data_IF_868699388960
#
_entry.id   IF_868699388960
#
_cell.length_a   1.000
_cell.length_b   1.000
_cell.length_c   1.000
_cell.angle_alpha   90.00
_cell.angle_beta   90.00
_cell.angle_gamma   90.00
#
_symmetry.space_group_name_H-M   'P 1'
#
loop_
_entity.id
_entity.type
_entity.pdbx_description
1 polymer ?
#
# COMPACT_ATOMS: atom_id res chain seq x y z
N UNK A 1 10.65 14.73 -22.20
CA UNK A 1 9.79 15.33 -20.92
C UNK A 1 8.46 15.60 -21.37
N UNK A 2 7.91 15.42 -22.41
CA UNK A 2 6.32 15.88 -23.00
C UNK A 2 5.51 14.15 -23.02
N UNK A 3 6.28 13.14 -22.33
CA UNK A 3 5.27 12.04 -22.63
C UNK A 3 5.16 11.35 -21.29
N UNK A 4 5.72 11.93 -20.23
CA UNK A 4 5.19 11.88 -18.69
C UNK A 4 3.90 12.73 -18.49
N UNK A 5 3.84 13.98 -18.78
CA UNK A 5 2.77 15.02 -18.56
C UNK A 5 1.48 14.34 -18.98
N UNK A 6 1.10 13.67 -20.13
CA UNK A 6 0.11 12.85 -20.61
C UNK A 6 -0.29 11.64 -19.73
N UNK A 7 0.31 10.95 -19.27
CA UNK A 7 0.05 9.72 -18.40
C UNK A 7 -0.82 10.33 -17.07
N UNK A 8 -0.13 11.46 -16.45
CA UNK A 8 -0.53 11.47 -15.35
C UNK A 8 -2.24 12.48 -15.55
N UNK A 9 -2.02 13.19 -16.39
CA UNK A 9 -3.60 13.68 -17.03
C UNK A 9 -4.60 12.84 -17.34
N UNK A 10 -4.10 11.19 -18.12
CA UNK A 10 -5.54 10.82 -18.33
C UNK A 10 -5.39 9.81 -17.05
N UNK A 11 -4.58 9.70 -15.87
CA UNK A 11 -5.21 8.97 -14.81
C UNK A 11 -6.17 10.01 -13.77
N UNK A 12 -6.47 10.86 -13.81
CA UNK A 12 -7.15 12.16 -13.24
C UNK A 12 -8.54 12.04 -14.11
N UNK A 13 -8.60 11.51 -15.62
CA UNK A 13 -10.31 11.80 -16.65
C UNK A 13 -10.77 10.98 -16.10
N UNK A 14 -10.54 9.54 -15.44
CA UNK A 14 -11.15 8.15 -15.72
C UNK A 14 -11.96 7.68 -14.01
N UNK A 15 -11.44 8.52 -13.33
CA UNK A 15 -11.51 8.65 -11.69
C UNK A 15 -13.27 9.26 -11.84
N UNK A 16 -14.01 8.53 -11.67
CA UNK A 16 -15.53 8.97 -11.39
C UNK A 16 -15.64 9.57 -9.98
N UNK A 17 -15.63 10.92 -9.61
CA UNK A 17 -15.02 10.97 -8.04
C UNK A 17 -16.51 10.26 -7.06
N UNK A 18 -16.02 9.58 -6.11
CA UNK A 18 -16.49 9.11 -5.24
C UNK A 18 -16.86 10.34 -4.51
N UNK A 19 -18.24 10.57 -4.24
CA UNK A 19 -18.76 11.89 -3.80
C UNK A 19 -18.93 11.30 -2.51
N UNK A 20 -19.87 10.11 -1.82
CA UNK A 20 -18.98 9.73 -0.34
C UNK A 20 -17.93 10.04 0.31
N UNK A 21 -16.81 10.49 -0.59
CA UNK A 21 -15.76 10.35 -0.01
C UNK A 21 -15.33 11.73 0.12
N UNK A 22 -15.90 12.78 -0.44
CA UNK A 22 -15.56 14.11 -0.63
C UNK A 22 -16.09 14.97 1.00
N UNK A 23 -15.30 15.48 1.99
CA UNK A 23 -14.84 16.11 2.79
C UNK A 23 -15.31 17.37 2.39
N UNK A 24 -16.20 18.31 2.92
CA UNK A 24 -16.40 19.54 2.63
C UNK A 24 -15.73 20.69 4.09
N UNK A 25 -15.12 21.37 3.84
CA UNK A 25 -14.33 21.66 4.82
C UNK A 25 -14.53 23.03 5.73
N UNK A 26 -14.79 23.98 4.12
CA UNK A 26 -15.08 25.41 4.28
C UNK A 26 -16.05 25.94 5.25
N UNK A 27 -17.48 24.92 5.35
CA UNK A 27 -18.64 24.83 6.57
C UNK A 27 -18.14 24.88 7.88
N UNK A 28 -17.13 24.16 7.98
CA UNK A 28 -16.43 23.33 9.41
C UNK A 28 -16.53 23.74 10.61
N UNK A 29 -16.74 24.77 11.25
CA UNK A 29 -16.25 24.85 12.58
C UNK A 29 -13.79 24.73 12.85
N UNK A 30 -13.42 25.57 13.45
CA UNK A 30 -12.62 25.19 14.10
C UNK A 30 -12.21 24.23 14.88
N UNK A 31 -11.76 23.24 14.94
CA UNK A 31 -11.47 21.89 16.00
C UNK A 31 -11.84 20.73 14.99
N UNK A 32 -11.69 19.59 15.39
CA UNK A 32 -12.13 18.29 15.19
C UNK A 32 -13.23 17.74 15.11
N UNK A 33 -13.02 16.80 13.59
CA UNK A 33 -14.28 16.25 12.73
C UNK A 33 -13.72 15.37 12.81
N UNK A 34 -14.81 14.02 12.92
CA UNK A 34 -14.65 12.41 12.47
C UNK A 34 -15.56 11.98 11.40
N UNK A 35 -15.32 11.71 10.86
CA UNK A 35 -16.06 10.56 9.51
C UNK A 35 -16.00 9.75 9.67
N UNK A 36 -16.90 8.23 9.16
CA UNK A 36 -16.33 7.03 9.34
C UNK A 36 -17.00 6.56 7.85
N UNK A 37 -16.05 5.66 7.40
CA UNK A 37 -16.25 5.18 5.73
C UNK A 37 -16.13 3.35 5.93
N UNK A 38 -17.26 2.81 5.78
CA UNK A 38 -17.20 1.16 5.47
C UNK A 38 -16.69 1.40 3.91
N UNK A 39 -15.65 0.34 3.88
CA UNK A 39 -14.89 0.00 2.73
C UNK A 39 -15.13 -1.50 2.43
N UNK A 40 -15.83 -1.75 0.87
CA UNK A 40 -15.89 -2.95 0.56
C UNK A 40 -15.16 -2.94 -0.64
N UNK A 41 -15.75 -4.35 -1.10
CA UNK A 41 -14.88 -4.26 -2.69
C UNK A 41 -15.61 -3.35 -3.44
N UNK A 42 -16.37 -3.03 -3.61
CA UNK A 42 -17.32 -2.06 -4.34
C UNK A 42 -16.21 -0.64 -4.78
N UNK A 43 -15.96 -0.39 -3.30
CA UNK A 43 -14.78 0.83 -3.43
C UNK A 43 -13.44 0.36 -4.68
N UNK A 44 -12.74 -0.67 -4.64
CA UNK A 44 -11.53 -1.41 -5.13
C UNK A 44 -12.12 -1.05 -6.31
N UNK A 45 -13.25 -2.06 -6.97
CA UNK A 45 -13.80 -1.59 -8.57
C UNK A 45 -13.77 -0.47 -9.13
N UNK A 46 -13.73 0.72 -8.48
CA UNK A 46 -13.70 2.52 -8.78
C UNK A 46 -12.16 2.60 -9.46
N UNK A 47 -10.90 2.07 -8.48
CA UNK A 47 -9.61 2.09 -8.97
C UNK A 47 -9.52 0.68 -9.44
N UNK A 48 -9.93 0.58 -10.30
CA UNK A 48 -9.63 -1.18 -11.34
C UNK A 48 -8.91 -2.25 -10.85
N UNK A 49 -8.86 -2.17 -9.24
CA UNK A 49 -8.24 -3.16 -8.10
C UNK A 49 -8.60 -4.30 -8.11
N UNK A 50 -8.58 -5.43 -8.18
CA UNK A 50 -9.33 -6.92 -8.07
C UNK A 50 -8.42 -8.09 -7.76
N UNK A 51 -7.42 -7.48 -6.86
CA UNK A 51 -6.36 -8.60 -5.86
C UNK A 51 -7.21 -8.97 -4.68
N UNK A 52 -7.75 -8.67 -4.45
CA UNK A 52 -8.88 -8.87 -3.04
C UNK A 52 -9.93 -9.78 -3.26
N UNK A 53 -10.41 -10.61 -3.03
CA UNK A 53 -11.30 -11.69 -3.07
C UNK A 53 -12.74 -10.79 -2.74
N UNK A 54 -12.85 -10.47 -1.10
CA UNK A 54 -13.45 -9.62 -0.17
C UNK A 54 -12.82 -8.78 0.93
N UNK A 55 -13.13 -7.93 1.03
CA UNK A 55 -12.93 -6.72 1.60
C UNK A 55 -14.03 -6.04 2.63
N UNK A 56 -13.58 -6.06 3.89
CA UNK A 56 -14.29 -5.27 4.78
C UNK A 56 -13.95 -4.49 6.11
N UNK A 57 -13.52 -3.31 6.11
CA UNK A 57 -12.81 -2.20 6.47
C UNK A 57 -13.19 -0.94 6.72
N UNK A 58 -12.79 -1.03 7.77
CA UNK A 58 -13.50 0.17 8.56
C UNK A 58 -12.51 1.32 8.72
N UNK A 59 -12.82 2.58 8.03
CA UNK A 59 -11.80 3.73 7.55
C UNK A 59 -12.72 4.86 8.96
N UNK A 60 -12.00 5.22 10.04
CA UNK A 60 -12.09 6.25 10.71
C UNK A 60 -11.30 7.75 9.98
N UNK A 61 -11.48 8.36 9.90
CA UNK A 61 -11.05 9.82 9.09
C UNK A 61 -11.04 11.30 10.61
N UNK A 62 -10.22 11.23 10.77
CA UNK A 62 -10.09 13.03 11.59
C UNK A 62 -9.69 13.87 11.50
N UNK A 63 -10.54 14.56 11.51
CA UNK A 63 -10.15 16.51 10.29
C UNK A 63 -9.78 16.93 11.36
N UNK A 64 -8.44 17.67 11.54
CA UNK A 64 -8.27 18.97 12.71
C UNK A 64 -8.56 19.94 11.79
N UNK A 65 -9.23 21.12 11.57
CA UNK A 65 -9.50 22.15 11.36
C UNK A 65 -8.70 23.15 12.01
N UNK A 66 -7.35 23.60 11.54
CA UNK A 66 -6.84 24.70 12.24
C UNK A 66 -7.12 25.95 11.03
N UNK A 67 -6.53 27.26 11.57
CA UNK A 67 -6.50 28.46 10.72
C UNK A 67 -6.64 28.82 9.36
N UNK A 68 -4.77 27.86 9.43
CA UNK A 68 -4.31 27.98 8.03
C UNK A 68 -4.04 27.02 7.69
N UNK A 69 -4.54 25.38 7.87
CA UNK A 69 -4.08 24.26 7.56
C UNK A 69 -5.41 22.92 8.39
N UNK A 70 -5.26 21.92 7.01
CA UNK A 70 -6.12 20.83 7.66
C UNK A 70 -4.92 19.65 7.79
N UNK A 71 -5.53 18.86 9.11
CA UNK A 71 -4.96 18.12 9.41
C UNK A 71 -5.49 16.76 9.26
N UNK A 72 -5.24 15.50 8.94
CA UNK A 72 -6.41 14.29 8.32
C UNK A 72 -5.67 13.27 8.63
N UNK A 73 -5.88 12.87 10.17
CA UNK A 73 -5.51 11.11 10.19
C UNK A 73 -6.46 10.16 9.64
N UNK A 74 -5.61 9.37 9.13
CA UNK A 74 -6.57 8.06 8.89
C UNK A 74 -6.19 7.07 9.66
N UNK A 75 -7.24 6.32 9.95
CA UNK A 75 -7.61 4.55 10.89
C UNK A 75 -7.66 3.79 10.13
N UNK A 76 -7.19 3.07 9.24
CA UNK A 76 -8.09 1.38 8.87
C UNK A 76 -7.83 0.51 9.50
N UNK A 77 -9.33 -0.48 10.06
CA UNK A 77 -9.16 -1.47 10.31
C UNK A 77 -10.25 -2.34 9.76
N UNK A 78 -10.08 -3.96 10.07
CA UNK A 78 -10.62 -4.45 9.50
C UNK A 78 -9.90 -6.13 8.83
N UNK A 79 -10.68 -6.84 7.81
CA UNK A 79 -9.98 -8.31 7.19
C UNK A 79 -10.11 -7.85 5.63
N UNK A 80 -9.08 -7.92 5.24
CA UNK A 80 -9.01 -8.55 3.57
C UNK A 80 -8.86 -10.28 3.57
N UNK A 81 -9.51 -10.62 2.38
CA UNK A 81 -9.58 -11.65 2.19
C UNK A 81 -8.58 -12.18 0.41
N UNK A 82 -7.64 -12.51 0.76
CA UNK A 82 -6.87 -13.09 -0.49
C UNK A 82 -6.42 -13.81 -0.96
N UNK A 83 -5.61 -14.23 -1.72
CA UNK A 83 -4.95 -15.71 -1.98
C UNK A 83 -3.65 -15.69 -1.76
N UNK A 84 -3.06 -16.92 -0.95
CA UNK A 84 -1.79 -17.10 -0.58
C UNK A 84 -0.65 -17.16 -1.54
N UNK A 85 0.32 -16.56 -1.51
CA UNK A 85 1.20 -16.30 -2.56
C UNK A 85 2.01 -17.89 -2.91
N UNK A 86 2.17 -19.12 -1.89
CA UNK A 86 2.41 -19.91 -2.17
C UNK A 86 1.76 -21.10 -2.59
N UNK A 87 0.32 -21.24 -2.17
CA UNK A 87 -0.65 -22.26 -2.34
C UNK A 87 -1.46 -21.77 -2.95
N UNK A 88 -1.77 -20.36 -3.28
CA UNK A 88 -3.11 -20.38 -4.12
C UNK A 88 -4.78 -20.31 -3.51
N UNK A 89 -4.07 -20.60 -2.24
CA UNK A 89 -5.56 -20.98 -1.08
C UNK A 89 -6.17 -19.70 -0.47
N UNK A 90 -7.17 -19.49 -0.26
CA UNK A 90 -8.07 -18.25 -0.14
C UNK A 90 -7.83 -18.21 1.83
N UNK A 91 -7.22 -16.97 1.88
CA UNK A 91 -7.43 -16.52 3.81
C UNK A 91 -7.59 -14.95 4.11
N UNK A 92 -7.85 -15.02 5.14
CA UNK A 92 -8.20 -13.61 5.98
C UNK A 92 -7.07 -13.18 6.52
N UNK A 93 -6.83 -12.28 6.27
CA UNK A 93 -5.67 -11.27 7.07
C UNK A 93 -6.71 -10.44 7.78
N UNK A 94 -6.24 -10.03 8.83
CA UNK A 94 -6.35 -8.38 9.42
C UNK A 94 -5.47 -7.75 9.16
N UNK A 95 -5.92 -6.19 8.74
CA UNK A 95 -5.58 -5.61 8.45
C UNK A 95 -5.43 -4.28 9.38
N UNK A 96 -4.63 -3.53 10.32
CA UNK A 96 -4.78 -2.51 10.63
C UNK A 96 -3.23 -1.29 9.91
N UNK A 97 -4.10 0.09 9.73
CA UNK A 97 -2.43 0.74 9.43
C UNK A 97 -3.00 2.58 9.65
N UNK A 98 -1.95 3.42 9.95
CA UNK A 98 -2.51 4.46 10.32
C UNK A 98 -2.00 5.75 9.20
N UNK A 99 -2.56 7.05 8.83
CA UNK A 99 -1.64 7.71 8.00
C UNK A 99 -2.09 9.42 8.22
N UNK A 100 -1.21 10.20 8.71
CA UNK A 100 -1.12 11.41 8.88
C UNK A 100 -1.01 12.46 7.32
N UNK A 101 -1.92 13.07 7.14
CA UNK A 101 -1.79 13.95 5.50
C UNK A 101 -1.95 15.56 6.36
N UNK A 102 -1.13 16.50 5.87
CA UNK A 102 -1.31 17.70 6.17
C UNK A 102 -1.79 18.43 5.20
N UNK A 103 -2.53 18.86 5.05
CA UNK A 103 -3.35 20.00 4.00
C UNK A 103 -2.98 21.29 4.17
N UNK A 104 -2.47 22.00 3.17
CA UNK A 104 -1.94 23.40 3.33
C UNK A 104 -2.87 24.01 2.19
N UNK A 105 -2.83 25.60 2.04
CA UNK A 105 -3.52 26.14 0.75
C UNK A 105 -2.58 27.15 0.36
N UNK A 106 -2.42 26.87 -1.23
CA UNK A 106 -1.30 27.40 -1.71
C UNK A 106 -2.18 28.36 -3.12
N UNK A 107 -1.29 28.72 -4.00
CA UNK A 107 -1.34 28.97 -5.49
C UNK A 107 -1.55 27.99 -6.55
N UNK A 108 -1.29 26.91 -6.23
CA UNK A 108 -1.59 25.63 -6.98
C UNK A 108 -1.63 24.64 -6.56
N UNK A 109 -2.19 23.31 -6.99
CA UNK A 109 -2.49 21.85 -6.86
C UNK A 109 -1.25 21.31 -6.69
N UNK A 110 -0.56 20.84 -5.37
CA UNK A 110 0.90 19.71 -5.46
C UNK A 110 0.42 19.14 -4.71
N UNK A 111 0.75 17.55 -4.89
CA UNK A 111 0.94 16.31 -4.20
C UNK A 111 2.04 15.56 -4.35
N UNK A 112 3.39 16.55 -4.54
CA UNK A 112 4.75 15.77 -4.60
C UNK A 112 5.05 15.11 -3.34
N UNK A 113 4.97 15.48 -2.29
CA UNK A 113 4.90 15.16 -0.87
C UNK A 113 3.90 14.36 0.00
N UNK A 114 4.31 12.95 0.82
CA UNK A 114 3.88 11.95 1.00
C UNK A 114 3.00 12.72 2.14
N UNK A 115 3.50 13.44 2.67
CA UNK A 115 2.85 13.91 4.29
C UNK A 115 2.27 15.40 3.91
N UNK A 116 2.13 16.32 2.58
CA UNK A 116 1.74 17.56 3.14
C UNK A 116 1.24 17.40 1.40
N UNK A 117 0.08 18.09 1.30
CA UNK A 117 -1.15 18.17 -0.08
C UNK A 117 -1.09 19.47 0.26
N UNK A 118 -0.83 20.21 -0.98
CA UNK A 118 -1.52 21.85 -1.21
C UNK A 118 -2.52 21.64 -2.21
N UNK A 119 -3.45 22.36 -1.65
CA UNK A 119 -4.83 22.48 -2.50
C UNK A 119 -4.46 24.68 -2.93
N UNK A 120 -5.68 24.85 -3.89
CA UNK A 120 -5.56 25.86 -4.31
C UNK A 120 -6.24 26.95 -3.08
N UNK A 121 -6.44 27.97 -2.79
CA UNK A 121 -7.08 28.59 -2.05
C UNK A 121 -8.50 28.50 -2.30
N UNK A 122 -8.99 28.27 -3.35
CA UNK A 122 -10.78 28.46 -4.19
C UNK A 122 -11.40 27.40 -3.45
N UNK A 123 -10.50 26.19 -3.25
CA UNK A 123 -11.24 24.69 -2.85
C UNK A 123 -11.77 24.68 -1.86
N UNK A 124 -13.43 24.16 -1.60
CA UNK A 124 -13.85 24.39 -0.96
C UNK A 124 -14.06 23.01 -0.09
N UNK A 125 -13.86 21.64 -0.54
CA UNK A 125 -13.86 20.44 -0.59
C UNK A 125 -12.66 19.53 -0.62
N UNK A 126 -12.25 18.49 -0.17
CA UNK A 126 -10.96 17.61 -0.45
C UNK A 126 -11.47 16.22 -0.84
N UNK A 127 -11.43 15.50 -1.85
CA UNK A 127 -11.70 13.95 -1.60
C UNK A 127 -10.30 13.36 -1.42
N UNK A 128 -11.09 11.99 -0.06
CA UNK A 128 -10.12 11.30 0.20
C UNK A 128 -9.78 10.20 0.04
N UNK A 129 -11.00 9.81 -1.10
CA UNK A 129 -10.59 8.49 -1.56
C UNK A 129 -9.25 7.76 -2.20
N UNK A 130 -8.45 8.83 -2.63
CA UNK A 130 -7.25 8.47 -3.43
C UNK A 130 -6.51 7.73 -2.21
N UNK A 131 -6.67 8.51 -1.13
CA UNK A 131 -5.40 8.42 0.39
C UNK A 131 -5.96 7.23 0.80
N UNK A 132 -7.29 6.89 0.90
CA UNK A 132 -7.93 5.79 1.59
C UNK A 132 -7.22 4.44 0.58
N UNK A 133 -7.81 4.61 -0.50
CA UNK A 133 -6.66 3.34 -1.65
C UNK A 133 -5.76 3.26 -0.98
N UNK A 134 -4.57 4.28 -1.27
CA UNK A 134 -3.35 4.14 -1.08
C UNK A 134 -2.90 3.61 0.25
N UNK A 135 -3.88 3.93 1.45
CA UNK A 135 -3.60 3.46 2.63
C UNK A 135 -3.51 2.20 2.88
N UNK A 136 -4.62 1.14 2.74
CA UNK A 136 -5.07 -0.07 2.30
C UNK A 136 -4.22 -0.72 1.54
N UNK A 137 -3.74 -0.50 0.38
CA UNK A 137 -2.93 -1.37 -0.29
C UNK A 137 -1.39 -1.13 0.03
N UNK A 138 -1.12 -0.36 0.53
CA UNK A 138 0.06 -0.14 1.16
C UNK A 138 0.03 -0.69 2.71
N UNK A 139 -0.53 -0.92 3.24
CA UNK A 139 -1.15 -2.02 4.58
C UNK A 139 -1.10 -3.46 4.17
N UNK A 140 -1.08 -3.84 2.81
CA UNK A 140 -0.94 -5.46 2.92
C UNK A 140 0.91 -6.04 2.74
N UNK A 141 0.26 -7.18 3.48
CA UNK A 141 2.24 -7.16 3.43
C UNK A 141 2.77 -7.90 2.43
N UNK A 142 3.64 -7.67 1.74
CA UNK A 142 4.14 -7.92 0.77
C UNK A 142 4.38 -9.52 0.11
N UNK A 143 4.29 -10.25 1.55
CA UNK A 143 4.31 -11.66 1.31
C UNK A 143 2.87 -12.22 1.85
N UNK A 144 2.33 -12.51 1.33
CA UNK A 144 1.10 -13.24 1.60
C UNK A 144 1.11 -14.64 1.68
N UNK A 145 1.07 -15.00 3.23
CA UNK A 145 1.19 -16.54 2.98
C UNK A 145 0.21 -17.07 4.76
N UNK A 146 -0.88 -18.05 3.92
CA UNK A 146 -1.75 -18.13 4.68
C UNK A 146 -0.31 -18.66 6.16
N UNK A 147 -1.61 -18.00 7.26
CA UNK A 147 -1.00 -18.71 8.51
C UNK A 147 -1.04 -20.10 8.92
N UNK A 148 -1.66 -21.31 8.18
CA UNK A 148 -1.47 -22.49 8.44
C UNK A 148 -0.06 -23.40 8.06
N UNK A 149 0.39 -21.98 7.16
CA UNK A 149 1.89 -22.88 6.55
C UNK A 149 3.24 -22.68 7.64
N UNK A 150 3.00 -22.07 8.33
CA UNK A 150 4.06 -21.65 10.17
C UNK A 150 3.33 -22.52 11.03
N UNK A 151 2.02 -22.76 11.12
CA UNK A 151 1.69 -23.81 12.05
C UNK A 151 1.89 -25.17 11.72
N UNK A 152 1.60 -25.51 10.36
CA UNK A 152 1.84 -27.03 9.88
C UNK A 152 0.38 -27.68 9.65
N UNK A 153 -0.17 -26.53 9.86
CA UNK A 153 -1.93 -27.37 9.76
C UNK A 153 -2.63 -27.60 8.15
N UNK A 154 -1.73 -26.25 7.49
CA UNK A 154 -1.95 -26.68 5.76
C UNK A 154 -1.11 -27.76 5.39
N UNK A 155 -1.59 -28.77 4.78
CA UNK A 155 -1.37 -30.16 4.50
C UNK A 155 -1.37 -29.85 2.94
N UNK A 156 -0.58 -29.37 2.67
CA UNK A 156 -1.06 -29.15 0.46
C UNK A 156 0.17 -29.70 0.35
N UNK A 157 -0.22 -30.14 -1.21
CA UNK A 157 0.86 -31.13 -2.05
C UNK A 157 1.61 -30.19 -2.44
N UNK A 158 0.98 -28.94 -3.18
CA UNK A 158 2.24 -27.83 -3.27
C UNK A 158 3.41 -27.53 -2.23
N UNK A 159 2.70 -27.83 -1.23
CA UNK A 159 3.91 -27.47 -0.24
C UNK A 159 5.00 -28.56 -0.21
N UNK A 160 4.50 -29.52 0.07
CA UNK A 160 5.39 -31.22 -0.33
C UNK A 160 6.31 -31.11 -1.46
N UNK A 161 5.99 -30.28 -2.40
CA UNK A 161 6.48 -30.04 -3.96
C UNK A 161 7.25 -29.09 -4.32
N UNK A 162 6.85 -28.19 -3.28
CA UNK A 162 8.05 -26.54 -3.06
C UNK A 162 9.22 -27.35 -2.35
N UNK A 163 8.99 -28.02 -1.09
CA UNK A 163 9.89 -28.64 0.06
C UNK A 163 10.92 -29.65 -1.38
N UNK A 164 10.15 -30.34 -1.98
CA UNK A 164 11.24 -31.11 -3.00
C UNK A 164 12.07 -30.46 -3.82
N UNK A 165 11.31 -29.17 -4.21
CA UNK A 165 12.30 -28.50 -5.59
C UNK A 165 13.29 -27.17 -4.88
N UNK A 166 13.20 -27.35 -3.69
CA UNK A 166 14.16 -26.19 -2.83
C UNK A 166 15.02 -26.91 -2.73
N UNK A 167 16.50 -26.09 -3.17
CA UNK A 167 17.68 -26.28 -3.41
C UNK A 167 18.19 -26.97 -1.86
N UNK A 168 18.47 -27.77 -2.14
CA UNK A 168 19.09 -28.32 -0.63
C UNK A 168 20.33 -27.60 -0.42
N UNK A 169 20.49 -26.90 1.15
CA UNK A 169 21.39 -26.16 1.38
C UNK A 169 22.77 -26.97 0.94
N UNK A 170 23.35 -26.86 0.22
CA UNK A 170 24.87 -27.93 0.42
C UNK A 170 25.24 -27.44 1.53
N UNK A 171 25.14 -27.61 2.69
CA UNK A 171 26.12 -28.04 3.72
C UNK A 171 27.49 -27.53 3.17
N UNK A 172 27.69 -25.96 3.48
CA UNK A 172 29.05 -25.52 3.43
C UNK A 172 30.02 -25.87 4.62
N UNK A 173 30.42 -27.24 4.29
CA UNK A 173 31.51 -27.53 5.36
C UNK A 173 32.62 -26.56 4.75
N UNK A 174 32.65 -26.09 5.96
CA UNK A 174 34.13 -25.09 5.44
C UNK A 174 35.61 -25.37 5.01
N UNK A 175 35.44 -25.35 3.52
CA UNK A 175 36.82 -25.44 2.81
C UNK A 175 36.85 -24.17 2.33
N UNK A 176 37.78 -22.82 3.01
CA UNK A 176 37.90 -22.05 2.95
C UNK A 176 38.68 -21.49 1.41
N UNK A 177 38.66 -22.69 0.59
CA UNK A 177 39.40 -22.93 -0.70
C UNK A 177 38.63 -23.37 -1.86
N UNK A 178 37.44 -23.35 -2.16
CA UNK A 178 36.51 -23.78 -3.02
C UNK A 178 35.69 -22.67 -3.33
N UNK A 179 36.45 -21.45 -3.92
CA UNK A 179 36.06 -20.72 -4.71
C UNK A 179 36.03 -21.02 -6.27
N UNK A 180 34.51 -20.47 -6.75
CA UNK A 180 34.26 -21.18 -8.17
C UNK A 180 35.59 -20.11 -9.10
N UNK A 181 35.94 -21.38 -9.72
CA UNK A 181 37.40 -20.55 -10.49
C UNK A 181 36.62 -19.83 -11.38
N UNK A 182 35.97 -19.34 -12.04
CA UNK A 182 35.11 -18.55 -12.70
C UNK A 182 35.53 -17.00 -12.07
N UNK A 183 35.57 -16.92 -10.64
CA UNK A 183 36.33 -16.06 -9.77
C UNK A 183 37.39 -15.89 -9.55
N UNK A 184 38.60 -16.32 -10.26
CA UNK A 184 39.51 -15.98 -10.41
C UNK A 184 40.04 -14.88 -11.14
N UNK A 185 39.62 -14.60 -11.93
CA UNK A 185 40.14 -13.31 -12.93
C UNK A 185 39.61 -11.84 -11.96
N UNK A 186 38.67 -11.99 -11.16
CA UNK A 186 38.04 -10.77 -10.24
C UNK A 186 39.22 -10.67 -8.92
N UNK A 187 39.95 -11.77 -8.49
CA UNK A 187 40.92 -12.04 -7.55
C UNK A 187 41.98 -10.88 -8.27
N UNK A 188 42.56 -11.26 -9.26
CA UNK A 188 43.63 -10.61 -9.53
C UNK A 188 43.09 -8.94 -9.78
N UNK A 189 42.22 -8.37 -9.65
CA UNK A 189 41.85 -6.98 -9.55
C UNK A 189 42.23 -6.86 -8.15
N UNK A 190 41.80 -6.93 -7.40
CA UNK A 190 42.30 -6.87 -5.98
C UNK A 190 43.89 -6.90 -5.54
N UNK A 191 44.56 -7.83 -6.41
CA UNK A 191 45.82 -8.26 -5.56
C UNK A 191 46.92 -6.94 -6.57
N UNK A 192 46.53 -6.10 -7.66
CA UNK A 192 47.35 -5.40 -7.84
C UNK A 192 46.68 -3.80 -7.82
N UNK A 193 47.41 -3.19 -6.47
CA UNK A 193 47.71 -2.37 -5.72
C UNK A 193 49.24 -2.13 -5.58
#
# INVERSE_FOLDING_TARGET
>A
LKKCIYLHAQICIIMKPLKAFEVQFVGLKLGEHIYEYDIDNTFFEHFEYDDFNSVQLKVRLTLQKKTTLLELDFEVEGIINFNCDLTNEPFNQPISSEFSLIVKFGSEYNDDNEEILIIPHGEYKLNVAHHIYELIVLSVPQKRLHPGIKDGSLNSEILKTLEKLSPKSLDHKNSDNDIDPRWDSLKKLLTDK
#
